data_IF_238433771532
#
_entry.id   IF_238433771532
#
_cell.length_a   1.000
_cell.length_b   1.000
_cell.length_c   1.000
_cell.angle_alpha   90.00
_cell.angle_beta   90.00
_cell.angle_gamma   90.00
#
_symmetry.space_group_name_H-M   'P 1'
#
loop_
_entity.id
_entity.type
_entity.pdbx_description
1 polymer ?
#
# COMPACT_ATOMS: atom_id res chain seq x y z
N UNK A 1 -17.59 26.65 32.00
CA UNK A 1 -18.10 25.55 31.23
C UNK A 1 -17.04 25.31 30.07
N UNK A 2 -16.57 24.52 29.84
CA UNK A 2 -15.85 24.63 28.54
C UNK A 2 -16.27 23.01 27.93
N UNK A 3 -16.48 23.38 26.42
CA UNK A 3 -17.01 22.34 25.82
C UNK A 3 -15.86 21.72 25.20
N UNK A 4 -15.97 20.47 25.72
CA UNK A 4 -15.12 19.56 25.28
C UNK A 4 -15.41 19.04 23.47
N UNK A 5 -14.71 19.44 22.35
CA UNK A 5 -14.84 18.93 21.19
C UNK A 5 -14.29 17.63 21.23
N UNK A 6 -15.34 16.92 21.42
CA UNK A 6 -15.10 15.33 21.27
C UNK A 6 -15.22 15.04 19.65
N UNK A 7 -14.14 15.42 19.10
CA UNK A 7 -13.66 14.76 17.98
C UNK A 7 -14.33 13.00 17.87
N UNK A 8 -15.09 12.80 17.59
CA UNK A 8 -15.10 11.04 17.54
C UNK A 8 -14.64 10.76 16.54
N UNK A 9 -13.67 10.05 16.61
CA UNK A 9 -12.43 9.19 15.68
C UNK A 9 -13.60 8.39 14.99
N UNK A 10 -14.56 8.03 14.51
CA UNK A 10 -15.03 7.13 14.03
C UNK A 10 -14.10 6.12 13.59
N UNK A 11 -14.60 5.03 14.04
CA UNK A 11 -13.70 3.76 13.36
C UNK A 11 -13.29 3.63 12.00
N UNK A 12 -13.01 3.87 11.05
CA UNK A 12 -13.30 3.57 9.32
C UNK A 12 -13.62 1.99 9.35
N UNK A 13 -13.29 1.69 10.67
CA UNK A 13 -13.61 -0.28 9.60
C UNK A 13 -14.85 -0.34 10.97
N UNK A 14 -15.78 0.22 11.00
CA UNK A 14 -17.46 0.35 12.27
C UNK A 14 -18.65 0.27 11.44
N UNK A 15 -18.24 1.24 10.18
CA UNK A 15 -19.71 1.68 9.33
C UNK A 15 -19.78 1.24 8.55
N UNK A 16 -19.31 0.34 7.90
CA UNK A 16 -19.08 0.07 6.28
C UNK A 16 -18.68 -1.38 6.00
N UNK A 17 -17.78 -1.91 6.51
CA UNK A 17 -16.97 -3.32 5.94
C UNK A 17 -18.03 -4.22 6.56
N UNK A 18 -18.81 -4.56 7.94
CA UNK A 18 -19.75 -5.09 8.06
C UNK A 18 -20.78 -5.63 6.97
N UNK A 19 -21.08 -4.78 6.02
CA UNK A 19 -22.33 -4.49 5.27
C UNK A 19 -21.43 -5.34 3.75
N UNK A 20 -20.48 -5.31 4.17
CA UNK A 20 -19.68 -6.00 2.57
C UNK A 20 -19.31 -7.02 2.76
N UNK A 21 -19.52 -7.85 3.69
CA UNK A 21 -19.20 -8.99 3.84
C UNK A 21 -17.73 -9.98 3.58
N UNK A 22 -17.08 -8.87 4.54
CA UNK A 22 -15.44 -9.08 4.71
C UNK A 22 -15.95 -9.97 6.11
N UNK A 23 -14.93 -11.24 6.28
CA UNK A 23 -14.91 -11.72 7.36
C UNK A 23 -13.87 -11.19 8.21
N UNK A 24 -14.72 -10.18 9.38
CA UNK A 24 -13.75 -9.36 10.26
C UNK A 24 -13.11 -10.16 10.85
N UNK A 25 -11.52 -9.84 11.12
CA UNK A 25 -10.18 -10.61 11.63
C UNK A 25 -9.77 -12.19 10.39
N UNK A 26 -9.93 -11.95 9.32
CA UNK A 26 -9.27 -12.84 8.78
C UNK A 26 -8.09 -12.37 7.77
N UNK A 27 -7.23 -11.10 7.78
CA UNK A 27 -6.15 -10.15 7.89
C UNK A 27 -5.92 -10.37 9.14
N UNK A 28 -4.91 -11.01 9.47
CA UNK A 28 -3.62 -10.46 10.27
C UNK A 28 -3.68 -8.68 11.30
N UNK A 29 -3.72 -7.71 10.06
CA UNK A 29 -3.95 -6.45 10.88
C UNK A 29 -5.61 -6.32 11.07
N UNK A 30 -6.34 -7.11 10.16
CA UNK A 30 -7.83 -6.84 11.18
C UNK A 30 -7.71 -7.43 12.77
N UNK A 31 -7.74 -9.21 12.64
CA UNK A 31 -7.83 -9.55 13.68
C UNK A 31 -6.86 -8.77 14.62
N UNK A 32 -5.46 -8.28 15.06
CA UNK A 32 -4.87 -7.29 16.12
C UNK A 32 -6.01 -6.27 15.89
N UNK A 33 -6.49 -5.56 15.08
CA UNK A 33 -7.53 -4.10 15.37
C UNK A 33 -8.84 -4.58 16.25
N UNK A 34 -9.59 -5.73 15.36
CA UNK A 34 -10.63 -6.26 16.62
C UNK A 34 -10.29 -6.74 17.97
N UNK A 35 -8.87 -7.09 17.97
CA UNK A 35 -8.84 -7.71 19.82
C UNK A 35 -8.32 -6.53 19.94
N UNK A 36 -7.62 -5.74 19.88
CA UNK A 36 -7.66 -4.40 20.59
C UNK A 36 -8.82 -3.12 21.15
N UNK A 37 -9.50 -3.40 20.19
CA UNK A 37 -10.67 -3.26 20.38
C UNK A 37 -11.79 -3.87 21.03
N UNK A 38 -11.78 -5.13 21.28
CA UNK A 38 -12.25 -5.88 22.37
C UNK A 38 -11.59 -5.69 23.79
N UNK A 39 -10.03 -5.39 23.59
CA UNK A 39 -9.74 -5.28 24.80
C UNK A 39 -10.10 -4.17 25.97
N UNK A 40 -10.09 -3.29 24.95
CA UNK A 40 -10.43 -1.71 25.34
C UNK A 40 -12.32 -1.88 25.76
N UNK A 41 -13.03 -2.39 25.08
CA UNK A 41 -14.25 -2.42 25.52
C UNK A 41 -14.85 -3.54 26.77
N UNK A 42 -13.67 -4.36 27.13
CA UNK A 42 -13.69 -5.60 27.80
C UNK A 42 -13.21 -5.00 29.40
N UNK A 43 -12.14 -4.32 29.61
CA UNK A 43 -11.04 -4.06 30.46
C UNK A 43 -11.13 -2.42 30.62
N UNK A 44 -11.79 -1.47 31.07
CA UNK A 44 -11.33 0.01 30.95
C UNK A 44 -10.64 0.22 32.36
N UNK A 45 -10.59 -1.12 33.74
CA UNK A 45 -9.89 -1.06 34.69
C UNK A 45 -8.28 -1.21 34.32
N UNK A 46 -7.81 -0.66 33.22
CA UNK A 46 -6.25 -0.44 32.78
C UNK A 46 -5.36 -1.09 33.90
N UNK A 47 -5.08 -2.27 33.64
CA UNK A 47 -3.96 -3.04 34.28
C UNK A 47 -2.43 -3.14 33.29
N UNK A 48 -1.29 -3.04 33.42
CA UNK A 48 -0.35 -2.43 33.07
C UNK A 48 -0.08 -4.09 31.86
N UNK A 49 -0.87 -4.67 32.16
CA UNK A 49 -0.77 -6.12 31.32
C UNK A 49 -1.76 -5.84 30.59
N UNK A 50 -2.90 -5.15 29.69
CA UNK A 50 -3.36 -4.72 28.37
C UNK A 50 -2.74 -3.51 27.92
N UNK A 51 -1.97 -2.63 28.90
CA UNK A 51 -1.07 -1.87 28.04
C UNK A 51 -0.09 -2.66 27.25
N UNK A 52 0.57 -3.69 27.99
CA UNK A 52 1.69 -4.53 27.19
C UNK A 52 1.15 -5.56 26.13
N UNK A 53 -0.32 -6.09 26.35
CA UNK A 53 -0.75 -6.25 25.12
C UNK A 53 -1.26 -6.03 23.80
N UNK A 54 -1.70 -4.88 23.99
CA UNK A 54 -1.47 -3.60 22.95
C UNK A 54 -0.43 -3.59 22.12
N UNK A 55 0.69 -2.98 23.02
CA UNK A 55 2.14 -2.82 22.59
C UNK A 55 2.21 -3.93 21.25
N UNK A 56 2.08 -5.03 22.21
CA UNK A 56 2.63 -6.55 21.02
C UNK A 56 1.78 -6.35 19.89
N UNK A 57 0.60 -6.28 19.82
CA UNK A 57 -0.30 -6.34 19.11
C UNK A 57 0.03 -5.24 17.64
N UNK A 58 0.02 -4.10 18.52
CA UNK A 58 0.94 -2.59 17.51
C UNK A 58 1.96 -2.99 16.64
N UNK A 59 3.21 -3.82 17.56
CA UNK A 59 4.43 -4.35 17.05
C UNK A 59 4.13 -5.19 16.12
N UNK A 60 3.62 -6.29 16.55
CA UNK A 60 3.38 -7.75 15.31
C UNK A 60 2.34 -6.88 13.94
N UNK A 61 1.32 -6.43 14.17
CA UNK A 61 0.83 -4.96 13.07
C UNK A 61 2.04 -4.54 12.02
N UNK A 62 2.68 -3.14 13.11
CA UNK A 62 3.50 -2.72 12.29
C UNK A 62 4.90 -4.00 11.34
N UNK A 63 5.34 -5.02 12.03
CA UNK A 63 6.55 -5.55 11.33
C UNK A 63 5.73 -6.65 10.43
N UNK A 64 4.27 -7.01 10.09
CA UNK A 64 3.96 -7.54 9.28
C UNK A 64 3.77 -6.49 8.01
N UNK A 65 3.16 -5.18 8.32
CA UNK A 65 3.20 -4.05 7.30
C UNK A 65 4.39 -3.70 6.71
N UNK A 66 5.44 -3.28 7.72
CA UNK A 66 6.73 -3.16 6.98
C UNK A 66 7.47 -3.45 5.99
N UNK A 67 7.28 -4.84 5.91
CA UNK A 67 7.61 -6.00 4.63
C UNK A 67 7.23 -5.26 3.01
N UNK A 68 5.66 -5.30 3.56
CA UNK A 68 4.98 -4.49 2.43
C UNK A 68 5.65 -3.43 1.91
N UNK A 69 5.41 -1.97 2.61
CA UNK A 69 6.04 -1.03 2.70
C UNK A 69 7.45 -0.71 1.94
N UNK A 70 8.48 -1.59 2.66
CA UNK A 70 9.88 -1.13 1.74
C UNK A 70 9.73 -2.18 0.73
N UNK A 71 8.88 -3.31 0.00
CA UNK A 71 8.63 -3.20 -1.40
C UNK A 71 8.14 -2.07 -2.29
N UNK A 72 6.64 -1.67 -1.86
CA UNK A 72 6.14 -0.54 -2.26
C UNK A 72 7.62 0.51 -2.38
N UNK A 73 8.37 0.83 -1.34
CA UNK A 73 9.30 1.97 -2.04
C UNK A 73 10.20 1.72 -2.99
N UNK A 74 11.26 0.08 -2.63
CA UNK A 74 11.93 0.05 -3.37
C UNK A 74 11.62 -0.12 -4.33
N UNK A 75 10.49 -0.33 -5.33
CA UNK A 75 10.24 -0.11 -6.27
C UNK A 75 9.32 1.03 -7.00
N UNK A 76 8.72 2.09 -6.28
CA UNK A 76 8.70 3.46 -6.13
C UNK A 76 10.50 3.84 -7.04
N UNK A 77 11.06 3.73 -6.20
CA UNK A 77 12.73 4.30 -6.69
C UNK A 77 13.79 3.57 -7.71
N UNK A 78 12.79 2.17 -8.23
CA UNK A 78 13.40 1.51 -9.27
C UNK A 78 12.73 2.37 -10.59
N UNK A 79 10.95 2.81 -10.21
CA UNK A 79 10.73 3.12 -11.47
C UNK A 79 11.01 4.62 -11.28
N UNK A 80 11.18 5.57 -10.67
CA UNK A 80 11.59 6.76 -10.27
C UNK A 80 12.97 7.23 -11.03
N UNK A 81 14.15 6.04 -11.10
CA UNK A 81 15.34 6.44 -11.92
C UNK A 81 15.09 5.84 -13.16
N UNK A 82 14.23 5.07 -13.59
CA UNK A 82 13.93 4.86 -14.80
C UNK A 82 13.04 5.92 -15.46
N UNK A 83 12.14 6.68 -15.26
CA UNK A 83 11.20 7.97 -15.53
C UNK A 83 12.72 9.41 -15.79
N UNK A 84 13.19 9.13 -14.50
CA UNK A 84 14.48 10.31 -14.54
C UNK A 84 15.24 10.23 -16.15
N UNK A 85 15.82 8.95 -15.92
CA UNK A 85 16.70 8.45 -17.18
C UNK A 85 16.07 8.68 -18.57
N UNK A 86 14.57 8.61 -18.84
CA UNK A 86 13.85 8.40 -19.56
C UNK A 86 13.18 9.87 -20.20
N UNK A 87 13.61 10.55 -19.30
CA UNK A 87 12.79 11.74 -19.44
C UNK A 87 13.60 13.12 -19.92
N UNK A 88 14.56 12.46 -21.37
CA UNK A 88 15.32 13.40 -22.23
C UNK A 88 14.53 13.31 -23.99
N UNK A 89 15.31 14.11 -24.72
CA UNK A 89 14.74 14.49 -26.30
C UNK A 89 15.20 13.49 -26.85
N UNK A 90 14.08 12.76 -27.61
CA UNK A 90 14.34 11.37 -28.52
C UNK A 90 13.47 10.16 -27.18
N UNK A 91 13.32 10.38 -26.13
CA UNK A 91 13.46 8.96 -25.33
C UNK A 91 11.99 8.92 -24.89
N UNK A 92 11.30 7.78 -24.60
CA UNK A 92 10.33 7.57 -24.17
C UNK A 92 9.05 8.35 -23.73
N UNK A 93 9.93 9.02 -22.57
CA UNK A 93 9.07 10.66 -22.13
C UNK A 93 9.11 11.94 -22.57
N UNK A 94 9.62 11.92 -23.60
CA UNK A 94 10.23 13.25 -24.18
C UNK A 94 8.98 14.48 -23.86
N UNK A 95 9.22 15.36 -23.42
CA UNK A 95 7.60 16.32 -23.28
C UNK A 95 7.75 16.94 -24.83
N UNK A 96 8.85 17.12 -25.59
CA UNK A 96 8.56 17.89 -26.62
C UNK A 96 8.09 16.42 -28.02
N UNK A 97 7.91 15.47 -27.53
CA UNK A 97 7.82 14.29 -28.44
C UNK A 97 6.44 14.52 -28.91
N UNK A 98 6.12 14.67 -30.61
CA UNK A 98 4.87 14.36 -30.94
C UNK A 98 4.54 13.42 -31.99
N UNK A 99 5.53 12.34 -31.70
CA UNK A 99 5.68 11.35 -32.90
C UNK A 99 6.21 10.14 -32.21
N UNK A 100 5.43 9.64 -31.43
CA UNK A 100 5.59 8.03 -30.93
C UNK A 100 6.49 6.94 -31.60
N UNK A 101 7.62 7.18 -32.39
CA UNK A 101 8.59 5.98 -32.87
C UNK A 101 9.44 5.49 -31.82
N UNK A 102 8.85 4.81 -30.82
CA UNK A 102 9.68 4.54 -29.69
C UNK A 102 10.90 3.57 -30.10
N UNK A 103 11.89 3.35 -29.14
CA UNK A 103 12.69 2.30 -29.39
C UNK A 103 12.06 1.02 -29.12
N UNK A 104 11.74 0.02 -29.55
CA UNK A 104 11.58 -1.04 -29.32
C UNK A 104 11.16 -1.32 -27.28
N UNK A 105 12.74 -0.88 -27.01
CA UNK A 105 12.95 -1.41 -25.51
C UNK A 105 12.54 -0.72 -24.69
N UNK A 106 12.76 0.78 -24.56
CA UNK A 106 12.31 1.16 -23.54
C UNK A 106 10.58 1.57 -23.24
N UNK A 107 9.81 0.62 -24.15
CA UNK A 107 8.28 0.37 -23.52
C UNK A 107 8.16 -0.81 -22.76
N UNK A 108 9.29 -1.73 -23.59
CA UNK A 108 9.03 -2.88 -22.67
C UNK A 108 9.83 -2.84 -21.30
N UNK A 109 10.83 -2.31 -20.88
CA UNK A 109 11.45 -2.01 -19.35
C UNK A 109 10.29 -1.08 -18.96
N UNK A 110 9.79 0.11 -19.09
CA UNK A 110 8.62 0.74 -18.72
C UNK A 110 7.56 -0.38 -18.56
N UNK A 111 6.97 -1.22 -19.46
CA UNK A 111 6.01 -1.96 -18.99
C UNK A 111 6.09 -2.96 -17.74
N UNK A 112 7.23 -3.69 -17.52
CA UNK A 112 7.89 -4.70 -16.96
C UNK A 112 7.77 -3.74 -15.26
N UNK A 113 8.36 -2.38 -15.35
CA UNK A 113 8.88 -1.75 -13.97
C UNK A 113 7.54 -1.40 -13.78
N UNK A 114 6.12 -1.09 -14.53
CA UNK A 114 5.11 -0.62 -13.84
C UNK A 114 4.34 -1.64 -13.08
N UNK A 115 4.38 -2.47 -13.82
CA UNK A 115 3.61 -3.98 -13.46
C UNK A 115 4.76 -4.63 -11.91
N UNK A 116 5.78 -4.50 -11.38
CA UNK A 116 6.45 -4.83 -10.45
C UNK A 116 6.18 -3.55 -9.34
N UNK A 117 5.80 -2.38 -9.88
CA UNK A 117 5.64 -1.39 -8.92
C UNK A 117 4.34 -1.06 -8.43
N UNK A 118 3.37 -2.22 -8.88
CA UNK A 118 2.11 -2.36 -8.80
C UNK A 118 2.09 -3.25 -7.58
N UNK A 119 2.73 -4.56 -8.03
CA UNK A 119 2.49 -5.68 -7.12
C UNK A 119 2.75 -5.79 -5.56
N UNK A 120 3.56 -4.96 -5.22
CA UNK A 120 3.07 -5.18 -3.85
C UNK A 120 2.35 -4.27 -3.25
N UNK A 121 1.24 -3.40 -4.21
CA UNK A 121 0.25 -2.50 -3.86
C UNK A 121 -0.97 -3.99 -3.01
N UNK A 122 -0.83 -5.19 -3.89
CA UNK A 122 -1.51 -6.33 -3.83
C UNK A 122 -1.16 -6.93 -1.92
N UNK A 123 -2.41 -6.89 -1.39
CA UNK A 123 -3.04 -6.98 -0.45
C UNK A 123 -2.21 -8.15 0.39
N UNK A 124 -1.32 -8.38 0.90
CA UNK A 124 -0.70 -10.08 1.37
C UNK A 124 -2.16 -10.52 2.39
N UNK A 125 -2.01 -11.61 1.57
CA UNK A 125 -2.66 -12.14 2.47
C UNK A 125 -2.26 -13.55 2.73
N UNK A 126 -3.06 -13.95 4.16
CA UNK A 126 -2.17 -15.42 4.72
C UNK A 126 -3.21 -16.39 4.35
N UNK A 127 -2.28 -17.88 3.97
CA UNK A 127 -3.19 -18.63 3.68
C UNK A 127 -4.78 -18.99 4.21
N UNK A 128 -5.15 -18.44 5.28
CA UNK A 128 -6.05 -18.46 5.78
C UNK A 128 -7.37 -17.48 5.59
N UNK A 129 -6.54 -16.09 5.13
CA UNK A 129 -7.53 -15.49 4.49
C UNK A 129 -7.91 -16.14 3.11
N UNK A 130 -6.88 -16.49 2.18
CA UNK A 130 -6.92 -16.82 0.73
C UNK A 130 -7.59 -17.89 0.99
N UNK A 131 -7.80 -19.04 1.80
CA UNK A 131 -9.38 -20.19 2.00
C UNK A 131 -10.27 -19.08 2.47
N UNK A 132 -10.61 -18.44 3.00
CA UNK A 132 -11.57 -17.54 3.44
C UNK A 132 -12.26 -17.12 1.68
N UNK A 133 -11.24 -15.91 1.30
CA UNK A 133 -11.52 -15.11 -0.01
C UNK A 133 -12.25 -16.40 -0.43
N UNK A 134 -11.79 -17.62 -1.22
CA UNK A 134 -12.03 -18.57 -2.35
C UNK A 134 -13.56 -18.89 -1.80
N UNK A 135 -13.47 -19.37 -0.29
CA UNK A 135 -14.84 -19.54 -0.19
C UNK A 135 -15.96 -18.59 -0.22
N UNK A 136 -16.35 -17.90 -0.41
CA UNK A 136 -16.57 -16.10 -1.28
C UNK A 136 -16.90 -16.48 -2.46
N UNK A 137 -16.82 -16.90 -3.26
CA UNK A 137 -16.86 -17.50 -4.84
C UNK A 137 -16.87 -16.57 -5.65
N UNK A 138 -15.21 -15.64 -5.64
CA UNK A 138 -14.90 -14.67 -6.52
C UNK A 138 -15.68 -13.19 -6.39
N UNK A 139 -16.58 -12.99 -5.48
CA UNK A 139 -17.17 -11.94 -5.25
C UNK A 139 -16.18 -10.76 -4.74
N UNK A 140 -15.46 -11.69 -3.68
CA UNK A 140 -14.09 -10.86 -3.35
C UNK A 140 -12.95 -9.86 -4.32
N UNK A 141 -12.77 -11.13 -5.72
CA UNK A 141 -11.74 -10.36 -6.44
C UNK A 141 -12.31 -9.34 -7.51
N UNK A 142 -13.26 -9.24 -7.45
CA UNK A 142 -14.72 -8.78 -8.68
C UNK A 142 -14.39 -7.22 -8.01
N UNK A 143 -14.23 -6.63 -7.12
CA UNK A 143 -14.21 -5.74 -6.21
C UNK A 143 -12.97 -5.07 -6.29
N UNK A 144 -11.45 -5.65 -6.19
CA UNK A 144 -10.40 -5.31 -6.57
C UNK A 144 -10.26 -4.52 -8.29
N UNK A 145 -11.08 -5.76 -9.12
CA UNK A 145 -10.47 -5.63 -9.97
C UNK A 145 -11.13 -3.90 -11.12
N UNK A 146 -12.21 -3.40 -10.24
CA UNK A 146 -12.78 -2.07 -10.13
C UNK A 146 -12.31 -1.21 -9.77
N UNK A 147 -10.92 -1.59 -8.95
CA UNK A 147 -10.10 0.15 -8.72
C UNK A 147 -9.71 0.83 -9.62
N UNK A 148 -9.36 2.23 -9.41
CA UNK A 148 -8.95 2.73 -10.32
C UNK A 148 -7.44 2.30 -10.97
N UNK A 149 -6.29 1.68 -10.12
CA UNK A 149 -5.67 1.46 -10.15
C UNK A 149 -5.20 -0.31 -11.54
N UNK A 150 -6.27 -0.77 -11.15
CA UNK A 150 -6.27 -2.03 -11.94
C UNK A 150 -7.11 -1.98 -13.10
N UNK A 151 -8.02 -0.73 -13.41
CA UNK A 151 -8.23 -0.48 -13.96
C UNK A 151 -7.39 0.44 -15.51
N UNK A 152 -6.38 1.39 -14.66
CA UNK A 152 -5.28 2.16 -15.06
C UNK A 152 -4.52 0.93 -16.24
N UNK A 153 -4.03 -0.20 -15.58
CA UNK A 153 -2.92 -1.30 -15.89
C UNK A 153 -3.66 -1.87 -16.70
N UNK A 154 -4.97 -2.44 -17.09
CA UNK A 154 -5.58 -3.15 -17.49
C UNK A 154 -5.27 -2.32 -19.30
N UNK A 155 -5.57 -1.02 -19.18
CA UNK A 155 -5.56 -0.17 -20.12
C UNK A 155 -4.58 0.29 -20.85
N UNK A 156 -3.35 -0.04 -19.77
CA UNK A 156 -2.07 0.01 -20.42
C UNK A 156 -1.17 -1.46 -20.80
N UNK A 157 -2.09 -2.37 -20.44
CA UNK A 157 -1.65 -3.71 -20.80
C UNK A 157 -2.45 -3.83 -22.72
N UNK A 158 -3.43 -3.35 -22.72
CA UNK A 158 -4.70 -3.19 -23.79
C UNK A 158 -3.63 -2.18 -24.83
N UNK A 159 -2.87 -1.26 -24.59
CA UNK A 159 -2.96 -0.31 -25.53
C UNK A 159 -1.15 -0.62 -25.70
N UNK A 160 -0.15 -1.09 -24.73
CA UNK A 160 0.98 -1.93 -25.35
C UNK A 160 0.60 -3.18 -26.07
N UNK A 161 -0.16 -4.02 -25.69
CA UNK A 161 -0.02 -5.32 -27.02
C UNK A 161 -0.86 -4.76 -28.09
N UNK A 162 -1.78 -3.59 -28.26
CA UNK A 162 -2.03 -2.72 -29.55
C UNK A 162 -0.85 -2.29 -30.29
N UNK A 163 0.07 -2.46 -29.70
CA UNK A 163 0.62 -0.84 -29.87
C UNK A 163 0.53 0.32 -29.98
N UNK A 164 -0.03 0.73 -29.42
CA UNK A 164 -0.67 1.86 -29.05
C UNK A 164 0.64 3.03 -27.93
N UNK A 165 1.17 3.62 -28.31
CA UNK A 165 1.94 4.64 -27.75
C UNK A 165 1.38 5.71 -27.14
N UNK A 166 0.75 6.51 -27.48
CA UNK A 166 0.29 7.22 -26.87
C UNK A 166 -1.02 6.62 -25.77
N UNK A 167 -1.82 6.11 -25.89
CA UNK A 167 -2.57 4.95 -25.39
C UNK A 167 -1.69 4.44 -24.12
N UNK A 168 -0.56 3.80 -24.42
CA UNK A 168 0.62 3.19 -23.05
C UNK A 168 0.54 4.24 -22.32
N UNK A 169 1.79 5.82 -22.80
CA UNK A 169 1.93 6.43 -21.52
C UNK A 169 1.01 7.12 -21.01
N UNK A 170 -0.46 7.53 -21.95
CA UNK A 170 -1.57 8.17 -20.84
C UNK A 170 -1.82 7.28 -19.81
N UNK A 171 -2.22 5.77 -19.79
CA UNK A 171 -2.40 5.18 -18.82
C UNK A 171 -1.39 4.51 -17.89
N UNK A 172 0.05 4.39 -18.40
CA UNK A 172 0.92 4.30 -17.74
C UNK A 172 1.11 5.50 -16.55
N UNK A 173 1.34 6.91 -17.12
CA UNK A 173 0.93 7.76 -16.27
C UNK A 173 0.00 7.56 -15.08
N UNK A 174 -1.54 7.70 -15.37
CA UNK A 174 -2.40 7.59 -14.74
C UNK A 174 -1.99 6.28 -13.49
N UNK A 175 -1.69 5.53 -14.08
CA UNK A 175 -1.13 4.11 -12.99
C UNK A 175 0.09 4.32 -12.32
N UNK A 176 0.78 5.47 -12.82
CA UNK A 176 1.93 5.85 -11.92
C UNK A 176 1.13 6.77 -10.46
N UNK A 177 0.40 8.28 -11.37
CA UNK A 177 0.20 9.00 -10.20
C UNK A 177 -0.97 8.31 -9.43
N UNK A 178 -1.55 7.03 -9.81
CA UNK A 178 -2.72 6.46 -8.81
C UNK A 178 -1.47 5.69 -7.50
N UNK A 179 -0.78 5.30 -8.29
CA UNK A 179 0.20 3.97 -7.20
C UNK A 179 1.15 5.22 -6.02
N UNK A 180 1.76 6.66 -6.67
CA UNK A 180 1.91 7.59 -5.89
C UNK A 180 1.63 7.89 -4.87
N UNK A 181 0.01 8.51 -5.13
CA UNK A 181 -0.47 9.16 -4.15
C UNK A 181 -1.05 7.66 -2.95
N UNK A 182 -1.38 6.72 -3.53
CA UNK A 182 -1.27 5.49 -2.12
C UNK A 182 -0.10 5.74 -1.75
N UNK A 183 0.88 5.68 -2.16
CA UNK A 183 2.22 5.40 -1.58
C UNK A 183 2.43 6.64 -0.55
N UNK A 184 2.36 8.22 -0.95
CA UNK A 184 2.05 8.85 0.11
C UNK A 184 1.16 8.50 1.62
N UNK A 185 0.11 8.27 0.91
CA UNK A 185 -1.01 7.67 2.04
C UNK A 185 -0.48 7.13 3.31
N UNK A 186 0.35 5.82 2.44
CA UNK A 186 0.84 4.81 3.18
C UNK A 186 1.79 5.70 4.47
N UNK A 187 2.85 5.97 3.35
CA UNK A 187 4.35 7.11 4.10
C UNK A 187 4.11 7.62 5.17
N UNK A 188 2.60 8.23 5.12
CA UNK A 188 1.84 9.32 5.86
C UNK A 188 1.58 8.85 7.17
N UNK A 189 0.42 7.65 7.16
CA UNK A 189 0.03 6.83 8.23
C UNK A 189 1.34 6.16 9.16
N UNK A 190 2.56 6.04 8.21
CA UNK A 190 3.03 5.31 8.51
C UNK A 190 4.11 6.44 9.51
N UNK A 191 4.25 7.74 9.08
CA UNK A 191 5.23 8.48 9.96
C UNK A 191 3.91 8.91 11.16
N UNK A 192 2.84 8.88 11.32
CA UNK A 192 2.13 9.29 12.19
C UNK A 192 1.75 8.43 13.45
N UNK A 193 1.83 6.85 12.72
CA UNK A 193 2.15 5.71 13.67
C UNK A 193 3.14 6.13 14.58
N UNK A 194 4.42 6.28 13.93
CA UNK A 194 6.24 6.52 14.82
C UNK A 194 6.06 7.87 15.48
N UNK A 195 5.06 9.00 15.26
CA UNK A 195 4.76 10.12 16.10
C UNK A 195 4.51 10.19 17.26
N UNK A 196 3.88 9.12 17.54
CA UNK A 196 3.79 8.75 19.27
C UNK A 196 4.67 8.05 19.97
N UNK A 197 5.91 7.35 19.21
CA UNK A 197 7.01 6.57 19.66
C UNK A 197 8.18 7.16 20.33
N UNK A 198 8.10 8.65 19.66
CA UNK A 198 9.43 9.57 20.27
C UNK A 198 9.19 10.30 21.51
N UNK A 199 9.44 9.63 22.35
CA UNK A 199 8.83 10.65 23.41
C UNK A 199 9.43 11.65 23.95
N UNK A 200 10.87 11.74 23.53
CA UNK A 200 11.98 12.82 23.67
C UNK A 200 12.89 12.73 22.63
N UNK A 201 13.23 14.12 22.26
CA UNK A 201 14.64 14.16 21.55
C UNK A 201 15.69 13.24 21.54
N UNK A 202 16.02 11.95 21.46
CA UNK A 202 16.90 11.54 21.26
C UNK A 202 16.14 9.97 21.73
N UNK A 203 15.65 9.87 21.85
CA UNK A 203 14.79 8.52 22.37
C UNK A 203 14.43 7.83 20.80
N UNK A 204 14.87 6.09 21.13
CA UNK A 204 14.46 5.57 19.94
C UNK A 204 13.35 4.86 19.78
N UNK A 205 12.46 5.07 18.96
CA UNK A 205 11.21 4.63 18.70
C UNK A 205 11.13 3.19 19.71
N UNK A 206 10.26 2.76 20.22
CA UNK A 206 9.46 1.91 21.23
C UNK A 206 9.55 0.15 20.06
N UNK A 207 9.10 0.49 18.67
CA UNK A 207 9.44 -0.04 18.51
C UNK A 207 10.64 -0.49 16.90
N UNK A 208 11.71 -0.62 16.91
CA UNK A 208 12.66 -0.82 16.30
C UNK A 208 11.88 -1.69 14.87
N UNK A 209 11.78 -0.88 13.77
CA UNK A 209 11.53 -1.83 12.72
C UNK A 209 12.94 -1.72 11.33
N UNK A 210 14.08 -2.71 11.78
CA UNK A 210 14.83 -2.47 10.75
C UNK A 210 14.54 -3.29 9.29
N UNK A 211 15.31 -2.32 8.47
CA UNK A 211 15.54 -2.37 6.92
C UNK A 211 15.37 -3.77 6.92
N UNK A 212 14.31 -4.19 5.41
CA UNK A 212 14.82 -5.55 5.20
C UNK A 212 16.33 -5.02 4.19
N UNK A 213 17.66 -6.08 4.93
CA UNK A 213 18.85 -5.89 4.08
C UNK A 213 18.49 -6.05 3.28
N UNK A 214 19.14 -5.36 1.87
CA UNK A 214 19.05 -5.82 0.61
C UNK A 214 20.28 -6.96 0.67
N UNK A 215 20.09 -8.35 -0.07
CA UNK A 215 20.66 -8.80 -0.30
C UNK A 215 22.06 -8.48 -0.53
N UNK A 216 23.44 -8.49 -0.42
CA UNK A 216 24.63 -8.28 -1.01
C UNK A 216 23.98 -8.95 -2.17
N UNK A 217 24.56 -8.69 -3.56
CA UNK A 217 24.90 -9.55 -4.72
C UNK A 217 25.91 -10.19 -4.44
N UNK A 218 26.10 -11.44 -4.45
CA UNK A 218 27.59 -11.70 -4.61
C UNK A 218 28.49 -12.53 -5.94
#
# INVERSE_FOLDING_TARGET
MALVHSDSYENPFHGEWALFGFPLGSHPVESALLEAARMLIRDWKGGQDIIAQLKRLRSNTIKFLERQYQKIQKAADELVQFIKYNKKHGQLFDPANSSFKFLYGDQDEAFVLLHDYAEPFSRELTMASKIKICRLNGSYQKRFDMLPIEIALRKCTDAYKAHDGEGFIKYFKIAVDDMDAQYIEIRNARKQLFKWDLKRPGDVAEIDVQPLRTAKEY
#
